data_IF_393249409957
#
_entry.id   IF_393249409957
#
_cell.length_a   1.000
_cell.length_b   1.000
_cell.length_c   1.000
_cell.angle_alpha   90.00
_cell.angle_beta   90.00
_cell.angle_gamma   90.00
#
_symmetry.space_group_name_H-M   'P 1'
#
loop_
_entity.id
_entity.type
_entity.pdbx_description
1 polymer ?
#
# COMPACT_ATOMS: atom_id res chain seq x y z
N UNK A 1 57.51 -12.56 3.52
CA UNK A 1 56.60 -12.45 3.21
C UNK A 1 56.20 -13.85 3.96
N UNK A 2 55.19 -12.87 5.08
CA UNK A 2 54.17 -13.54 6.01
C UNK A 2 52.98 -14.32 5.25
N UNK A 3 53.00 -15.55 5.35
CA UNK A 3 51.80 -16.42 4.46
C UNK A 3 50.39 -15.94 5.25
N UNK A 4 49.74 -15.24 4.22
CA UNK A 4 48.50 -14.86 4.32
C UNK A 4 47.61 -15.95 4.92
N UNK A 5 48.10 -17.44 4.49
CA UNK A 5 47.30 -18.58 4.04
C UNK A 5 46.40 -19.11 5.37
N UNK A 6 47.06 -18.98 7.17
CA UNK A 6 46.54 -19.07 7.68
C UNK A 6 45.64 -18.26 8.79
N UNK A 7 44.74 -17.54 8.01
CA UNK A 7 43.44 -16.49 8.91
C UNK A 7 42.45 -17.44 8.35
N UNK A 8 42.31 -18.17 9.43
CA UNK A 8 40.40 -19.15 10.05
C UNK A 8 39.40 -18.61 10.31
N UNK A 9 39.61 -17.03 9.43
CA UNK A 9 38.27 -16.56 9.14
C UNK A 9 37.86 -16.19 8.01
N UNK A 10 37.01 -16.93 7.55
CA UNK A 10 35.90 -16.98 6.43
C UNK A 10 36.01 -18.08 5.44
N UNK A 11 35.92 -19.43 6.11
CA UNK A 11 35.45 -20.32 5.22
C UNK A 11 34.07 -20.86 6.28
N UNK A 12 33.70 -21.15 7.19
CA UNK A 12 32.83 -21.92 7.64
C UNK A 12 31.58 -20.94 7.55
N UNK A 13 31.74 -19.51 7.06
CA UNK A 13 30.25 -18.68 6.80
C UNK A 13 29.59 -19.01 5.29
N UNK A 14 31.32 -19.52 4.77
CA UNK A 14 30.52 -19.83 2.99
C UNK A 14 30.31 -20.98 3.17
N UNK A 15 30.44 -22.41 4.53
CA UNK A 15 29.83 -23.69 4.45
C UNK A 15 28.49 -23.16 4.10
N UNK A 16 28.14 -22.68 5.56
CA UNK A 16 26.65 -22.68 5.97
C UNK A 16 25.49 -21.96 5.19
N UNK A 17 26.66 -21.15 3.62
CA UNK A 17 25.78 -20.69 2.57
C UNK A 17 25.27 -21.31 1.66
N UNK A 18 26.31 -22.48 1.83
CA UNK A 18 25.85 -23.60 1.14
C UNK A 18 24.87 -24.49 0.57
N UNK A 19 24.45 -24.90 2.57
CA UNK A 19 23.81 -25.35 2.37
C UNK A 19 21.85 -24.58 2.56
N UNK A 20 22.13 -23.42 2.55
CA UNK A 20 20.90 -22.33 2.42
C UNK A 20 20.53 -22.59 0.45
N UNK A 21 19.26 -23.65 0.38
CA UNK A 21 18.57 -23.58 -0.73
C UNK A 21 18.00 -22.08 -1.19
N UNK A 22 18.79 -21.40 -2.00
CA UNK A 22 18.21 -20.03 -2.24
C UNK A 22 17.12 -20.31 -3.56
N UNK A 23 15.67 -20.08 -2.81
CA UNK A 23 14.93 -19.96 -4.15
C UNK A 23 15.14 -18.79 -5.00
N UNK A 24 15.91 -18.94 -5.93
CA UNK A 24 16.27 -17.96 -7.20
C UNK A 24 15.29 -17.75 -8.09
N UNK A 25 14.20 -18.45 -8.01
CA UNK A 25 12.75 -18.19 -8.70
C UNK A 25 12.67 -19.05 -10.04
N UNK A 26 13.15 -20.42 -10.14
CA UNK A 26 13.79 -21.02 -11.32
C UNK A 26 12.85 -22.04 -11.24
N UNK A 27 12.30 -22.25 -10.11
CA UNK A 27 11.18 -23.65 -9.71
C UNK A 27 10.31 -23.25 -9.13
N UNK A 28 10.04 -23.35 -8.06
CA UNK A 28 8.90 -22.53 -7.05
C UNK A 28 8.59 -21.25 -6.68
N UNK A 29 7.38 -20.93 -7.45
CA UNK A 29 7.09 -19.10 -6.74
C UNK A 29 6.72 -19.15 -5.62
N UNK A 30 7.59 -18.52 -4.71
CA UNK A 30 7.10 -18.19 -2.99
C UNK A 30 5.52 -17.30 -3.07
N UNK A 31 4.87 -18.00 -2.98
CA UNK A 31 3.22 -16.99 -2.78
C UNK A 31 3.02 -17.06 -1.50
N UNK A 32 3.00 -15.59 -1.34
CA UNK A 32 2.14 -14.43 -0.12
C UNK A 32 1.69 -15.10 0.26
N UNK A 33 1.01 -16.15 1.54
CA UNK A 33 0.09 -16.89 2.12
C UNK A 33 -0.92 -15.61 2.60
N UNK A 34 -2.37 -15.48 2.57
CA UNK A 34 -3.04 -14.59 3.48
C UNK A 34 -3.27 -15.33 4.58
N UNK A 35 -3.23 -14.70 6.04
CA UNK A 35 -3.76 -15.29 7.33
C UNK A 35 -4.73 -14.52 7.72
N UNK A 36 -5.92 -15.72 8.38
CA UNK A 36 -6.74 -15.38 8.73
C UNK A 36 -6.71 -14.70 10.06
N UNK A 37 -7.73 -14.32 11.05
CA UNK A 37 -7.54 -13.19 12.08
C UNK A 37 -8.43 -12.38 12.89
N UNK A 38 -8.57 -11.86 14.10
CA UNK A 38 -9.04 -10.91 14.33
C UNK A 38 -8.67 -9.43 13.47
N UNK A 39 -7.28 -9.33 14.01
CA UNK A 39 -6.63 -8.27 13.46
C UNK A 39 -6.78 -7.72 11.95
N UNK A 40 -6.92 -9.18 11.25
CA UNK A 40 -7.06 -9.33 9.84
C UNK A 40 -8.51 -8.44 9.47
N UNK A 41 -9.80 -8.59 10.40
CA UNK A 41 -10.62 -7.87 10.35
C UNK A 41 -10.75 -6.67 10.34
N UNK A 42 -9.94 -6.19 11.26
CA UNK A 42 -10.11 -4.55 11.71
C UNK A 42 -9.23 -4.02 10.55
N UNK A 43 -7.88 -5.13 10.35
CA UNK A 43 -7.84 -3.78 9.07
C UNK A 43 -8.23 -3.75 7.61
N UNK A 44 -9.25 -4.85 7.34
CA UNK A 44 -10.28 -4.68 6.72
C UNK A 44 -11.07 -3.68 7.09
N UNK A 45 -11.87 -3.39 7.91
CA UNK A 45 -12.39 -1.89 8.19
C UNK A 45 -11.55 -0.68 7.81
N UNK A 46 -10.12 -1.02 8.33
CA UNK A 46 -9.32 0.51 7.89
C UNK A 46 -9.32 0.74 6.28
N UNK A 47 -8.74 -0.37 5.20
CA UNK A 47 -8.59 -0.35 4.18
C UNK A 47 -10.23 0.08 3.94
N UNK A 48 -11.94 -0.20 4.01
CA UNK A 48 -12.91 0.25 3.52
C UNK A 48 -13.12 2.06 3.82
N UNK A 49 -12.43 2.57 4.90
CA UNK A 49 -12.04 4.02 4.68
C UNK A 49 -11.60 5.11 3.54
N UNK A 50 -11.00 4.30 2.78
CA UNK A 50 -10.22 5.00 1.34
C UNK A 50 -11.19 4.73 0.45
N UNK A 51 -12.38 4.11 0.43
CA UNK A 51 -13.69 4.32 -0.32
C UNK A 51 -14.21 5.39 -0.62
N UNK A 52 -13.99 6.13 0.39
CA UNK A 52 -14.76 7.95 0.25
C UNK A 52 -13.63 8.80 -0.32
N UNK A 53 -12.24 8.16 -0.30
CA UNK A 53 -11.75 8.75 -1.22
C UNK A 53 -11.97 8.84 -2.83
N UNK A 54 -12.15 7.16 -3.09
CA UNK A 54 -12.96 6.61 -4.83
C UNK A 54 -14.08 6.97 -4.88
N UNK A 55 -15.01 7.15 -4.53
CA UNK A 55 -16.20 7.47 -4.58
C UNK A 55 -16.88 8.94 -3.77
N UNK A 56 -15.77 9.56 -3.12
CA UNK A 56 -16.39 10.93 -3.02
C UNK A 56 -16.06 12.03 -3.82
N UNK A 57 -15.57 12.06 -4.24
CA UNK A 57 -15.22 13.07 -5.95
C UNK A 57 -16.74 12.77 -6.77
N UNK A 58 -17.29 11.59 -6.89
CA UNK A 58 -18.44 11.17 -8.02
C UNK A 58 -19.75 11.62 -7.14
N UNK A 59 -19.62 11.68 -5.89
CA UNK A 59 -20.61 11.72 -5.30
C UNK A 59 -21.48 13.48 -6.02
N UNK A 60 -23.00 13.65 -6.10
CA UNK A 60 -23.57 14.88 -6.26
C UNK A 60 -23.69 15.82 -5.17
N UNK A 61 -23.28 16.77 -5.38
CA UNK A 61 -23.92 17.88 -4.26
C UNK A 61 -23.96 19.30 -4.74
N UNK A 62 -25.61 19.32 -4.62
CA UNK A 62 -26.14 20.68 -5.12
C UNK A 62 -26.39 20.41 -6.72
N UNK A 63 -26.20 19.71 -7.67
CA UNK A 63 -26.57 19.45 -8.84
C UNK A 63 -25.14 19.23 -9.58
N UNK A 64 -23.91 20.17 -9.01
CA UNK A 64 -22.88 19.84 -9.46
C UNK A 64 -21.95 18.35 -8.58
N UNK A 65 -21.02 18.01 -9.17
CA UNK A 65 -19.82 16.91 -9.17
C UNK A 65 -19.35 17.67 -7.42
N UNK A 66 -19.38 16.40 -6.78
CA UNK A 66 -18.50 17.18 -5.28
C UNK A 66 -17.19 17.86 -5.35
N UNK A 67 -16.42 16.83 -6.37
CA UNK A 67 -15.27 17.81 -6.32
C UNK A 67 -14.98 17.60 -8.25
N UNK A 68 -14.79 18.92 -8.58
CA UNK A 68 -14.93 18.59 -9.92
C UNK A 68 -13.82 19.88 -10.18
N UNK A 69 -12.66 19.88 -10.83
CA UNK A 69 -11.78 20.77 -11.89
C UNK A 69 -11.99 21.17 -12.71
N UNK A 70 -12.63 22.27 -13.13
CA UNK A 70 -12.89 23.28 -14.26
C UNK A 70 -11.47 23.60 -14.50
N UNK A 71 -11.02 23.38 -15.51
CA UNK A 71 -9.86 23.42 -16.01
C UNK A 71 -9.82 25.02 -16.94
N UNK A 72 -10.71 24.86 -18.14
CA UNK A 72 -11.63 25.63 -18.80
C UNK A 72 -11.65 27.36 -18.03
N UNK A 73 -12.50 27.35 -17.26
CA UNK A 73 -12.76 28.47 -16.12
C UNK A 73 -12.39 28.81 -14.98
N UNK A 74 -11.18 27.81 -14.89
CA UNK A 74 -10.02 27.89 -13.48
C UNK A 74 -10.55 27.88 -12.15
N UNK A 75 -11.64 27.43 -12.15
CA UNK A 75 -12.50 27.23 -11.01
C UNK A 75 -12.34 25.83 -10.39
N UNK A 76 -11.99 25.73 -8.97
CA UNK A 76 -12.29 24.32 -8.39
C UNK A 76 -13.27 24.33 -7.68
N UNK A 77 -14.14 23.39 -7.67
CA UNK A 77 -15.75 23.04 -6.95
C UNK A 77 -14.91 22.21 -6.06
N UNK A 78 -15.07 22.60 -4.67
CA UNK A 78 -14.74 21.29 -3.64
C UNK A 78 -16.35 21.64 -2.85
N UNK A 79 -17.27 20.12 -2.57
CA UNK A 79 -18.18 20.10 -1.66
C UNK A 79 -19.09 21.51 -1.83
N UNK A 80 -19.35 22.03 -3.15
CA UNK A 80 -20.28 23.36 -2.54
C UNK A 80 -19.54 24.75 -2.74
N UNK A 81 -18.01 24.49 -2.05
CA UNK A 81 -16.97 25.60 -2.31
C UNK A 81 -16.58 26.36 -3.73
N UNK A 82 -16.77 27.50 -4.37
CA UNK A 82 -15.88 27.85 -5.62
C UNK A 82 -14.78 28.26 -5.03
N UNK A 83 -13.41 28.12 -5.58
CA UNK A 83 -12.25 28.40 -5.22
C UNK A 83 -11.99 29.31 -6.62
N UNK A 84 -11.61 30.39 -6.45
CA UNK A 84 -11.00 31.20 -7.62
C UNK A 84 -9.49 31.23 -7.51
N UNK A 85 -8.49 31.39 -8.84
CA UNK A 85 -6.94 31.63 -8.27
C UNK A 85 -6.51 32.54 -7.23
N UNK A 86 -7.80 33.34 -6.69
CA UNK A 86 -7.12 34.27 -5.76
C UNK A 86 -7.28 33.52 -4.29
N UNK A 87 -7.95 32.42 -4.11
CA UNK A 87 -8.25 31.39 -2.89
C UNK A 87 -7.49 30.78 -2.55
N UNK A 88 -6.35 30.25 -3.84
CA UNK A 88 -5.31 29.45 -3.49
C UNK A 88 -4.14 29.27 -2.44
N UNK A 89 -4.45 30.52 -1.55
CA UNK A 89 -3.93 30.51 -0.63
C UNK A 89 -4.02 29.82 0.45
N UNK A 90 -5.70 30.01 0.72
CA UNK A 90 -6.70 29.05 2.04
C UNK A 90 -6.35 27.62 1.59
N UNK A 91 -6.27 27.60 0.66
CA UNK A 91 -6.37 25.76 0.03
C UNK A 91 -4.52 25.16 0.02
N UNK A 92 -3.68 26.06 0.10
CA UNK A 92 -2.26 25.77 0.39
C UNK A 92 -2.32 25.77 2.03
N UNK A 93 -2.63 26.76 2.68
CA UNK A 93 -2.99 26.56 3.94
C UNK A 93 -3.55 25.20 4.59
N UNK A 94 -4.64 25.06 3.98
CA UNK A 94 -5.58 23.87 4.71
C UNK A 94 -4.63 22.76 4.00
N UNK A 95 -4.05 22.34 3.02
CA UNK A 95 -2.97 21.26 2.29
C UNK A 95 -2.09 21.14 3.54
N UNK A 96 -0.93 22.57 3.80
CA UNK A 96 -0.15 22.23 5.13
C UNK A 96 -0.86 21.82 6.64
N UNK A 97 -1.77 22.42 6.72
CA UNK A 97 -2.67 21.47 7.95
C UNK A 97 -2.69 20.00 8.04
N UNK A 98 -3.52 19.65 7.35
CA UNK A 98 -3.20 17.91 7.18
C UNK A 98 -1.91 17.37 6.86
N UNK A 99 -1.10 18.26 5.92
CA UNK A 99 0.69 17.55 6.18
C UNK A 99 1.11 17.73 7.72
N UNK A 100 0.77 18.65 8.18
CA UNK A 100 1.79 18.37 9.38
C UNK A 100 0.57 17.78 10.29
N UNK A 101 -0.83 17.34 10.60
CA UNK A 101 -1.70 16.61 11.61
C UNK A 101 -1.37 15.16 10.90
N UNK A 102 -0.87 14.99 9.42
CA UNK A 102 -0.59 13.06 8.99
C UNK A 102 0.75 13.17 9.88
N UNK A 103 1.83 14.00 9.52
CA UNK A 103 3.53 14.22 10.29
C UNK A 103 3.03 13.70 11.78
N UNK A 104 2.19 14.37 12.55
CA UNK A 104 1.99 14.09 14.02
C UNK A 104 1.38 13.30 14.22
N UNK A 105 0.19 12.13 13.42
CA UNK A 105 -0.30 11.00 13.53
C UNK A 105 0.76 10.16 13.37
N UNK A 106 1.76 10.25 12.75
CA UNK A 106 2.89 9.01 12.18
C UNK A 106 3.61 9.27 12.91
N UNK A 107 4.38 10.29 13.85
CA UNK A 107 4.87 10.35 14.68
C UNK A 107 4.56 9.25 16.24
N UNK A 108 3.18 9.51 16.52
CA UNK A 108 2.52 9.30 17.58
C UNK A 108 2.37 7.45 17.37
N UNK A 109 1.95 7.32 16.42
CA UNK A 109 1.50 5.66 16.61
C UNK A 109 1.99 5.48 14.48
N UNK A 110 2.89 5.46 14.31
CA UNK A 110 3.75 5.36 13.06
C UNK A 110 3.82 3.95 12.62
N UNK A 111 3.74 2.87 13.47
CA UNK A 111 4.05 1.01 13.22
C UNK A 111 2.16 0.89 12.50
N UNK A 112 1.48 1.34 13.55
CA UNK A 112 -0.15 1.23 13.10
C UNK A 112 -0.71 2.13 12.19
N UNK A 113 0.04 3.00 11.64
CA UNK A 113 -0.51 3.83 10.73
C UNK A 113 -0.02 3.30 9.44
N UNK A 114 1.35 3.00 9.76
CA UNK A 114 1.51 2.48 8.37
C UNK A 114 1.73 0.50 8.12
N UNK A 115 1.02 -0.08 8.84
CA UNK A 115 0.67 -1.14 9.31
C UNK A 115 -0.71 -1.38 8.84
N UNK A 116 -1.35 -0.25 9.18
CA UNK A 116 -3.53 -0.46 8.58
C UNK A 116 -3.93 0.71 7.99
N UNK A 117 -3.35 1.85 7.75
CA UNK A 117 -3.75 2.46 6.97
C UNK A 117 -3.00 3.23 5.93
N UNK A 118 -1.64 2.87 5.64
CA UNK A 118 -1.34 3.65 4.68
C UNK A 118 -1.26 3.15 3.63
N UNK A 119 -1.58 4.18 1.99
CA UNK A 119 -2.60 3.67 1.07
C UNK A 119 -1.54 2.36 0.17
N UNK A 120 -0.48 2.81 0.39
CA UNK A 120 0.51 1.13 -0.31
C UNK A 120 -0.30 0.06 0.24
N UNK A 121 -0.12 -0.10 0.90
CA UNK A 121 -0.31 -1.40 2.13
C UNK A 121 -2.00 -1.96 1.69
N UNK A 122 -2.85 -0.73 2.18
CA UNK A 122 -4.50 -1.19 1.44
C UNK A 122 -4.21 -1.61 0.04
N UNK A 123 -3.85 -1.06 -0.98
CA UNK A 123 -4.31 -1.03 -2.30
C UNK A 123 -2.81 -2.93 -2.55
N UNK A 124 -2.10 -2.78 -2.20
CA UNK A 124 -1.20 -4.36 -2.03
C UNK A 124 -2.28 -5.51 -1.55
N UNK A 125 -2.70 -5.09 -0.29
CA UNK A 125 -4.05 -6.20 0.17
C UNK A 125 -4.85 -6.54 -0.08
N UNK A 126 -5.51 -5.29 -1.09
CA UNK A 126 -6.85 -5.22 -2.08
C UNK A 126 -6.55 -6.06 -3.19
N UNK A 127 -5.08 -6.06 -4.08
CA UNK A 127 -4.87 -6.59 -5.19
C UNK A 127 -4.80 -8.20 -4.75
N UNK A 128 -3.68 -8.58 -3.74
CA UNK A 128 -4.05 -9.93 -3.27
C UNK A 128 -5.41 -10.62 -3.07
N UNK A 129 -6.36 -9.57 -2.62
CA UNK A 129 -7.62 -10.36 -2.02
C UNK A 129 -8.26 -10.92 -3.24
N UNK A 130 -8.24 -9.93 -4.66
CA UNK A 130 -8.83 -10.08 -5.99
C UNK A 130 -7.82 -11.13 -6.08
N UNK A 131 -6.88 -10.81 -6.47
CA UNK A 131 -5.89 -12.33 -6.84
C UNK A 131 -6.17 -13.76 -6.36
N UNK A 132 -6.33 -13.90 -4.90
CA UNK A 132 -6.88 -14.48 -4.04
C UNK A 132 -8.43 -15.20 -4.38
N UNK A 133 -9.14 -14.46 -4.97
CA UNK A 133 -10.38 -14.81 -5.46
C UNK A 133 -10.95 -15.16 -6.07
N UNK A 134 -10.33 -15.14 -7.65
CA UNK A 134 -9.67 -15.34 -8.46
C UNK A 134 -8.83 -16.60 -9.08
N UNK A 135 -8.10 -16.87 -8.38
CA UNK A 135 -6.84 -17.84 -8.38
C UNK A 135 -7.23 -18.71 -7.78
N UNK A 136 -7.04 -18.05 -6.36
CA UNK A 136 -7.59 -19.30 -5.10
C UNK A 136 -6.31 -18.65 -3.86
N UNK A 137 -7.00 -18.56 -2.81
CA UNK A 137 -5.97 -18.24 -1.44
C UNK A 137 -5.27 -19.20 -0.56
N UNK A 138 -5.17 -19.92 -1.79
CA UNK A 138 -4.02 -21.36 -0.80
C UNK A 138 -3.03 -21.68 -2.86
N UNK A 139 -1.45 -21.43 -1.73
CA UNK A 139 -0.78 -21.83 -3.10
C UNK A 139 -1.11 -22.99 -4.09
N UNK A 140 -1.63 -24.19 -2.89
CA UNK A 140 -2.10 -25.00 -3.86
C UNK A 140 -3.21 -24.79 -5.18
N UNK A 141 -4.04 -23.84 -4.58
CA UNK A 141 -5.02 -23.21 -5.78
C UNK A 141 -4.33 -22.37 -7.00
N UNK A 142 -3.26 -21.33 -6.80
CA UNK A 142 -2.63 -20.76 -7.22
C UNK A 142 -1.62 -21.51 -8.22
N UNK A 143 -1.10 -22.46 -7.72
CA UNK A 143 -0.26 -23.06 -8.85
C UNK A 143 -1.49 -24.36 -9.27
N UNK A 144 -2.70 -24.70 -9.24
CA UNK A 144 -3.31 -25.83 -10.32
C UNK A 144 -4.08 -24.22 -11.23
N UNK A 145 -4.20 -23.46 -10.99
CA UNK A 145 -4.71 -21.91 -12.09
C UNK A 145 -3.14 -21.97 -12.91
N UNK A 146 -2.21 -21.60 -12.45
CA UNK A 146 -0.91 -21.18 -12.89
C UNK A 146 -0.80 -22.69 -13.83
N UNK A 147 -1.04 -24.16 -13.89
CA UNK A 147 -0.75 -24.81 -14.41
C UNK A 147 -1.94 -25.43 -15.54
N UNK A 148 -3.09 -24.59 -15.35
CA UNK A 148 -3.96 -24.97 -16.46
C UNK A 148 -3.58 -24.35 -17.83
N UNK A 149 -4.02 -24.85 -18.69
CA UNK A 149 -3.84 -24.14 -19.90
C UNK A 149 -4.63 -23.22 -20.44
#
# INVERSE_FOLDING_TARGET
>A
MSKLSDITVKVEVYDALSEWEVHTGEGENVVARRMKGKYRTLKNFGMSIWLIYFLGPYIRWNGQQAVLLDIPNQQFHLFGMTLFPQDIWVLSLTLLFFAILLAAATSIAGRVFCGYFCFQTVWTDMFTFIEGKLEGNTPQKQHKFNSAP
#
